data_IF_922954580524
#
_entry.id   IF_922954580524
#
_cell.length_a   1.000
_cell.length_b   1.000
_cell.length_c   1.000
_cell.angle_alpha   90.00
_cell.angle_beta   90.00
_cell.angle_gamma   90.00
#
_symmetry.space_group_name_H-M   'P 1'
#
loop_
_entity.id
_entity.type
_entity.pdbx_description
1 polymer ?
#
# COMPACT_ATOMS: atom_id res chain seq x y z
N UNK A 1 24.77 -6.29 8.76
CA UNK A 1 23.12 -7.33 8.63
C UNK A 1 22.23 -6.53 9.64
N UNK A 2 21.33 -6.31 9.65
CA UNK A 2 20.20 -5.94 10.94
C UNK A 2 20.07 -7.71 11.58
N UNK A 3 20.28 -7.61 12.87
CA UNK A 3 20.53 -8.59 14.14
C UNK A 3 19.48 -8.26 14.64
N UNK A 4 18.15 -9.15 14.75
CA UNK A 4 16.74 -8.97 15.55
C UNK A 4 17.47 -9.45 17.10
N UNK A 5 19.05 -9.97 17.61
CA UNK A 5 18.74 -10.81 18.32
C UNK A 5 18.01 -10.36 20.20
N UNK A 6 17.01 -9.31 20.00
CA UNK A 6 16.16 -9.25 21.34
C UNK A 6 14.96 -9.60 21.19
N UNK A 7 14.61 -10.14 19.64
CA UNK A 7 13.12 -10.62 19.30
C UNK A 7 12.66 -11.47 19.78
N UNK A 8 11.07 -11.73 20.74
CA UNK A 8 10.69 -12.94 20.82
C UNK A 8 9.97 -13.91 20.50
N UNK A 9 10.45 -15.31 19.79
CA UNK A 9 9.39 -15.93 19.21
C UNK A 9 7.69 -16.15 19.94
N UNK A 10 6.75 -15.62 18.97
CA UNK A 10 5.34 -15.69 19.69
C UNK A 10 4.78 -13.92 20.29
N UNK A 11 5.55 -13.55 20.41
CA UNK A 11 5.65 -11.62 20.68
C UNK A 11 5.76 -10.87 19.82
N UNK A 12 7.18 -10.96 19.29
CA UNK A 12 7.35 -9.81 18.29
C UNK A 12 7.68 -10.75 17.16
N UNK A 13 7.49 -12.02 16.70
CA UNK A 13 7.32 -12.42 15.45
C UNK A 13 5.97 -13.00 14.67
N UNK A 14 4.52 -12.70 15.22
CA UNK A 14 3.30 -13.43 14.65
C UNK A 14 2.42 -12.67 14.61
N UNK A 15 3.22 -10.92 14.43
CA UNK A 15 2.05 -9.81 13.93
C UNK A 15 2.81 -9.51 12.67
N UNK A 16 2.84 -10.25 11.53
CA UNK A 16 3.48 -9.40 10.31
C UNK A 16 2.69 -9.44 9.20
N UNK A 17 1.48 -9.41 9.37
CA UNK A 17 0.55 -8.62 8.32
C UNK A 17 0.51 -7.78 7.19
N UNK A 18 1.02 -8.15 6.15
CA UNK A 18 0.80 -6.59 5.35
C UNK A 18 -0.07 -6.43 5.02
N UNK A 19 -0.47 -4.94 4.63
CA UNK A 19 -1.68 -4.12 4.75
C UNK A 19 -2.29 -4.56 3.68
N UNK A 20 -3.40 -5.60 2.84
CA UNK A 20 -3.70 -6.06 2.28
C UNK A 20 -5.07 -6.31 2.20
N UNK A 21 -5.67 -5.22 1.36
CA UNK A 21 -6.91 -5.19 1.55
C UNK A 21 -8.12 -6.32 0.82
N UNK A 22 -8.92 -6.66 1.66
CA UNK A 22 -9.85 -8.04 0.63
C UNK A 22 -10.15 -7.96 -0.60
N UNK A 23 -10.26 -9.20 -1.46
CA UNK A 23 -10.85 -8.92 -2.84
C UNK A 23 -12.16 -8.70 -2.99
N UNK A 24 -12.78 -9.06 -1.95
CA UNK A 24 -14.44 -8.95 -1.73
C UNK A 24 -14.51 -7.62 -1.86
N UNK A 25 -14.08 -6.82 -1.11
CA UNK A 25 -13.99 -5.13 -0.37
C UNK A 25 -13.52 -4.57 -1.55
N UNK A 26 -12.70 -4.88 -2.35
CA UNK A 26 -12.02 -4.05 -3.38
C UNK A 26 -13.07 -4.39 -4.79
N UNK A 27 -13.73 -5.50 -4.79
CA UNK A 27 -14.92 -5.70 -6.18
C UNK A 27 -15.96 -4.71 -5.85
N UNK A 28 -16.60 -5.02 -4.00
CA UNK A 28 -17.50 -3.93 -3.82
C UNK A 28 -17.43 -2.76 -3.98
N UNK A 29 -16.02 -2.25 -3.42
CA UNK A 29 -15.86 -0.24 -3.86
C UNK A 29 -16.40 -0.25 -5.42
N UNK A 30 -15.35 -1.05 -6.21
CA UNK A 30 -15.49 -0.94 -7.59
C UNK A 30 -16.71 -1.12 -8.08
N UNK A 31 -17.92 -2.03 -7.47
CA UNK A 31 -18.91 -1.98 -7.91
C UNK A 31 -20.02 -0.83 -7.52
N UNK A 32 -19.80 -0.25 -6.89
CA UNK A 32 -20.21 1.36 -5.73
C UNK A 32 -19.37 2.32 -6.74
N UNK A 33 -18.06 2.24 -7.60
CA UNK A 33 -17.60 3.29 -8.47
C UNK A 33 -18.68 3.04 -9.82
N UNK A 34 -18.25 1.76 -10.36
CA UNK A 34 -19.11 1.67 -11.16
C UNK A 34 -20.71 2.40 -11.24
N UNK A 35 -21.39 1.73 -10.48
CA UNK A 35 -23.08 2.38 -10.10
C UNK A 35 -22.88 3.65 -10.36
N UNK A 36 -22.01 4.50 -9.37
CA UNK A 36 -22.53 5.87 -9.09
C UNK A 36 -21.26 6.72 -9.77
N UNK A 37 -20.56 5.81 -10.78
CA UNK A 37 -19.48 6.66 -11.62
C UNK A 37 -18.83 7.18 -11.18
N UNK A 38 -18.11 7.01 -10.11
CA UNK A 38 -16.72 7.30 -9.18
C UNK A 38 -15.54 7.13 -9.91
N UNK A 39 -14.92 8.09 -9.77
CA UNK A 39 -13.45 8.16 -10.28
C UNK A 39 -12.43 7.17 -9.65
N UNK A 40 -11.54 6.80 -10.25
CA UNK A 40 -10.49 5.83 -9.59
C UNK A 40 -9.49 5.30 -10.16
N UNK A 41 -8.58 5.65 -8.96
CA UNK A 41 -7.24 6.55 -9.22
C UNK A 41 -6.14 5.66 -8.31
N UNK A 42 -5.19 5.81 -9.15
CA UNK A 42 -4.13 5.16 -8.11
C UNK A 42 -2.77 5.73 -7.91
N UNK A 43 -2.42 5.56 -6.70
CA UNK A 43 -0.84 6.15 -6.17
C UNK A 43 0.21 5.12 -6.08
N UNK A 44 1.54 5.22 -5.61
CA UNK A 44 2.13 4.48 -5.49
C UNK A 44 3.16 4.95 -4.09
N UNK A 45 3.36 4.41 -3.30
CA UNK A 45 4.55 5.06 -1.85
C UNK A 45 5.56 4.42 -2.59
N UNK A 46 6.70 5.21 -2.88
CA UNK A 46 7.82 4.73 -2.79
C UNK A 46 8.35 4.20 -1.53
N UNK A 47 9.04 3.23 -1.73
CA UNK A 47 9.80 2.56 -0.28
C UNK A 47 9.41 2.59 0.58
N UNK A 48 7.70 2.02 0.61
CA UNK A 48 7.06 1.91 1.74
C UNK A 48 7.07 1.21 2.99
N UNK A 49 8.28 0.35 3.03
CA UNK A 49 8.64 -0.64 4.00
C UNK A 49 9.80 0.25 5.08
N UNK A 50 10.30 1.64 3.98
CA UNK A 50 11.18 2.66 5.06
C UNK A 50 10.57 3.65 5.78
N UNK A 51 9.15 3.96 5.82
CA UNK A 51 8.54 4.45 6.00
C UNK A 51 7.95 4.27 7.29
N UNK A 52 8.30 3.12 8.14
CA UNK A 52 7.58 2.76 9.41
C UNK A 52 8.64 2.98 10.77
N UNK A 53 7.97 3.52 11.76
CA UNK A 53 8.58 3.75 12.82
C UNK A 53 9.14 2.16 12.99
N UNK A 54 9.75 2.21 14.48
CA UNK A 54 10.71 1.12 14.58
C UNK A 54 10.76 0.96 16.26
N UNK A 55 9.09 0.67 16.82
CA UNK A 55 9.25 0.49 18.28
C UNK A 55 10.49 -0.08 19.18
N UNK A 56 10.27 -1.69 18.90
CA UNK A 56 11.29 -2.43 19.56
C UNK A 56 12.90 -1.91 19.48
N UNK A 57 13.89 -2.18 20.15
CA UNK A 57 15.41 -1.57 20.25
C UNK A 57 15.81 -2.73 19.00
N UNK A 58 16.07 -2.10 17.91
CA UNK A 58 16.84 -3.16 17.09
C UNK A 58 18.38 -2.72 16.71
N UNK A 59 19.16 -3.08 16.45
CA UNK A 59 20.54 -2.90 16.05
C UNK A 59 21.65 -3.56 15.08
N UNK A 60 21.88 -2.55 14.13
CA UNK A 60 22.90 -2.77 13.15
C UNK A 60 24.27 -3.13 13.07
N UNK A 61 24.68 -3.84 12.64
CA UNK A 61 26.20 -3.30 12.55
C UNK A 61 26.09 -1.77 11.72
N UNK A 62 27.46 -1.17 11.49
CA UNK A 62 27.23 -0.16 10.73
C UNK A 62 27.33 -0.08 9.30
N UNK A 63 27.00 0.69 8.31
CA UNK A 63 26.78 0.60 6.67
C UNK A 63 28.55 0.33 6.83
N UNK A 64 28.43 0.07 5.37
CA UNK A 64 29.91 -0.20 4.42
C UNK A 64 30.38 1.19 4.45
N UNK A 65 31.65 1.81 4.73
CA UNK A 65 31.86 2.79 3.99
C UNK A 65 31.41 3.93 5.15
N UNK A 66 30.58 3.65 6.60
CA UNK A 66 30.04 5.22 7.39
C UNK A 66 30.59 4.59 8.64
N UNK A 67 31.36 3.30 8.66
CA UNK A 67 32.41 3.37 9.88
C UNK A 67 32.93 4.19 10.75
N UNK A 68 32.98 5.27 11.86
CA UNK A 68 33.53 5.96 12.26
C UNK A 68 35.00 5.09 12.64
N UNK A 69 36.39 5.79 12.62
CA UNK A 69 37.28 5.54 12.83
C UNK A 69 37.57 5.32 14.63
N UNK A 70 38.35 4.18 15.06
CA UNK A 70 38.15 4.13 16.47
C UNK A 70 36.91 3.74 16.86
N UNK A 71 35.99 3.66 16.09
CA UNK A 71 34.10 3.12 16.92
C UNK A 71 33.67 2.26 16.09
N UNK A 72 35.30 1.31 15.31
CA UNK A 72 34.42 0.03 14.48
C UNK A 72 33.66 -0.72 15.20
N UNK A 73 33.29 -1.06 16.60
CA UNK A 73 32.66 -1.94 17.18
C UNK A 73 31.51 -1.52 17.71
N UNK A 74 31.06 0.03 17.44
CA UNK A 74 29.73 0.65 17.76
C UNK A 74 28.40 -0.23 16.41
N UNK A 75 27.54 0.19 17.36
CA UNK A 75 26.67 -0.51 16.45
C UNK A 75 25.03 0.26 16.50
N UNK A 76 24.89 0.51 15.36
CA UNK A 76 23.65 1.75 14.75
C UNK A 76 21.90 0.87 15.88
N UNK A 77 21.52 1.78 16.18
CA UNK A 77 19.85 1.48 16.64
C UNK A 77 19.26 2.26 15.75
N UNK A 78 18.60 1.34 15.03
CA UNK A 78 17.41 1.36 13.97
C UNK A 78 16.48 2.29 14.59
N UNK A 79 16.14 3.66 13.98
CA UNK A 79 14.65 4.32 14.49
C UNK A 79 13.66 4.04 13.02
N UNK A 80 13.45 3.51 11.66
CA UNK A 80 13.10 3.95 11.01
C UNK A 80 13.43 2.50 10.35
N UNK A 81 12.35 1.56 10.07
CA UNK A 81 11.75 0.03 9.92
C UNK A 81 13.00 -0.05 8.09
N UNK A 82 13.75 -0.89 8.06
CA UNK A 82 14.33 -1.18 6.88
C UNK A 82 14.01 -2.73 6.11
N UNK A 83 14.06 -3.01 5.09
CA UNK A 83 13.77 -4.22 4.07
C UNK A 83 14.44 -4.85 5.12
N UNK A 84 13.94 -6.36 4.98
CA UNK A 84 13.83 -7.46 5.52
C UNK A 84 13.56 -7.84 7.26
N UNK A 85 13.49 -6.34 7.13
CA UNK A 85 12.81 -6.37 9.21
C UNK A 85 11.58 -6.87 8.94
N UNK A 86 11.19 -8.14 9.94
CA UNK A 86 9.69 -9.06 9.93
C UNK A 86 8.98 -8.60 10.11
N UNK A 87 8.99 -7.34 11.18
CA UNK A 87 7.92 -6.21 11.28
C UNK A 87 7.99 -4.72 10.79
N UNK A 88 8.77 -5.08 9.52
CA UNK A 88 8.22 -3.61 8.47
C UNK A 88 7.14 -3.14 8.08
N UNK A 89 6.64 -4.19 7.73
CA UNK A 89 5.03 -4.07 7.26
C UNK A 89 4.21 -3.71 7.95
N UNK A 90 4.14 -4.04 9.62
CA UNK A 90 3.24 -3.78 10.81
C UNK A 90 3.90 -2.08 10.72
N UNK A 91 5.61 -2.19 11.08
CA UNK A 91 5.70 -0.26 11.09
C UNK A 91 4.74 0.29 10.18
N UNK A 92 5.04 -0.21 9.06
CA UNK A 92 4.57 0.49 7.59
C UNK A 92 2.77 0.70 7.66
N UNK A 93 2.52 -0.52 8.06
CA UNK A 93 0.82 0.04 7.93
C UNK A 93 0.58 0.43 9.31
N UNK A 94 0.80 0.72 10.76
CA UNK A 94 0.69 1.51 11.64
C UNK A 94 1.20 3.21 11.45
N UNK A 95 1.69 3.18 10.59
CA UNK A 95 2.63 4.49 10.34
C UNK A 95 1.41 5.20 9.58
N UNK A 96 0.92 4.57 8.25
CA UNK A 96 0.03 4.65 7.56
C UNK A 96 -1.44 5.06 8.08
N UNK A 97 -1.67 3.86 8.64
CA UNK A 97 -3.50 4.11 9.86
C UNK A 97 -3.10 5.83 10.54
N UNK A 98 -1.86 5.80 11.22
CA UNK A 98 -1.90 6.66 11.84
C UNK A 98 -1.79 8.33 10.89
N UNK A 99 -1.23 8.69 10.32
CA UNK A 99 -0.89 9.52 9.20
C UNK A 99 -2.29 9.79 8.09
N UNK A 100 -2.97 8.15 7.50
CA UNK A 100 -4.22 8.87 7.27
C UNK A 100 -5.56 9.35 7.86
N UNK A 101 -5.62 8.60 9.52
CA UNK A 101 -6.76 9.00 10.12
C UNK A 101 -6.07 10.52 10.92
N UNK A 102 -5.48 10.56 10.77
CA UNK A 102 -4.86 12.22 11.13
C UNK A 102 -5.19 13.24 9.94
N UNK A 103 -5.55 12.50 8.84
CA UNK A 103 -6.34 13.13 7.77
C UNK A 103 -7.43 13.44 7.44
N UNK A 104 -8.43 12.55 8.88
CA UNK A 104 -9.65 12.97 8.71
C UNK A 104 -10.52 11.43 7.84
N UNK A 105 -9.49 10.74 7.53
CA UNK A 105 -10.35 9.37 7.31
C UNK A 105 -10.78 8.05 8.56
N UNK A 106 -11.28 7.63 8.39
CA UNK A 106 -12.37 6.14 9.30
C UNK A 106 -11.97 5.27 8.79
N UNK A 107 -11.04 4.78 9.90
CA UNK A 107 -10.71 3.45 9.17
C UNK A 107 -11.85 2.33 9.23
N UNK A 108 -12.10 1.50 8.11
CA UNK A 108 -13.17 0.31 8.22
C UNK A 108 -12.74 -0.78 9.05
N UNK A 109 -13.74 -1.16 10.15
CA UNK A 109 -13.82 -1.83 10.97
C UNK A 109 -13.68 -3.89 10.23
N UNK A 110 -14.31 -3.56 9.33
CA UNK A 110 -14.27 -5.35 8.96
C UNK A 110 -12.58 -5.37 7.95
N UNK A 111 -12.58 -4.56 6.95
CA UNK A 111 -11.35 -4.21 6.05
C UNK A 111 -10.32 -3.29 6.37
N UNK A 112 -9.41 -3.28 7.56
CA UNK A 112 -8.63 -2.45 8.31
C UNK A 112 -7.80 -1.79 7.00
N UNK A 113 -7.45 -2.21 6.26
CA UNK A 113 -7.12 -1.31 4.78
C UNK A 113 -7.51 -0.47 3.81
N UNK A 114 -8.82 -0.19 4.27
CA UNK A 114 -10.12 0.43 3.65
C UNK A 114 -10.05 1.69 4.78
N UNK A 115 -10.48 2.49 3.80
CA UNK A 115 -10.74 3.96 4.79
C UNK A 115 -11.77 4.76 4.05
N UNK A 116 -12.34 5.65 4.67
CA UNK A 116 -13.40 6.36 4.18
C UNK A 116 -13.54 7.92 4.43
N UNK A 117 -13.44 8.95 3.96
CA UNK A 117 -13.30 10.17 4.25
C UNK A 117 -14.73 10.75 3.35
N UNK A 118 -15.57 11.72 4.40
CA UNK A 118 -16.91 12.27 3.79
C UNK A 118 -17.05 13.85 4.60
N UNK A 119 -16.92 14.63 3.09
CA UNK A 119 -17.18 15.95 3.42
C UNK A 119 -18.33 16.86 3.13
N UNK A 120 -19.41 16.35 3.18
CA UNK A 120 -20.81 17.31 2.85
C UNK A 120 -21.03 16.19 1.72
N UNK A 121 -21.79 16.53 0.40
CA UNK A 121 -21.47 15.46 -0.17
C UNK A 121 -20.30 15.15 -0.97
N UNK A 122 -18.97 14.85 -0.89
CA UNK A 122 -18.06 14.67 -1.09
C UNK A 122 -17.69 13.26 -0.20
N UNK A 123 -17.45 12.36 -1.15
CA UNK A 123 -16.94 10.48 -0.56
C UNK A 123 -16.12 10.43 -1.02
N UNK A 124 -14.60 9.97 -0.59
CA UNK A 124 -13.62 9.18 -0.85
C UNK A 124 -13.75 7.85 0.03
N UNK A 125 -13.06 7.02 -0.89
CA UNK A 125 -12.15 5.67 -0.17
C UNK A 125 -11.02 5.46 -0.69
N UNK A 126 -10.10 5.30 0.32
CA UNK A 126 -8.60 4.64 0.18
C UNK A 126 -8.57 3.53 0.39
N UNK A 127 -7.63 2.58 -0.14
CA UNK A 127 -7.43 1.21 -0.19
C UNK A 127 -6.01 1.29 -0.21
N UNK A 128 -5.47 0.80 0.60
CA UNK A 128 -4.10 0.26 0.95
C UNK A 128 -3.99 -1.09 0.75
N UNK A 129 -2.83 -1.43 -0.16
CA UNK A 129 -2.37 -2.81 -0.91
C UNK A 129 -0.96 -2.93 -1.00
N UNK A 130 -0.04 -3.05 0.44
CA UNK A 130 1.03 -2.68 0.58
C UNK A 130 1.83 -1.29 0.05
N UNK A 131 2.48 -1.16 -1.11
CA UNK A 131 2.46 -0.26 -1.45
C UNK A 131 1.74 0.78 -2.43
N UNK A 132 0.52 -0.34 -2.91
CA UNK A 132 -0.14 0.45 -3.69
C UNK A 132 -1.16 1.10 -3.40
N UNK A 133 -1.86 2.29 -3.52
CA UNK A 133 -3.29 3.06 -3.12
C UNK A 133 -3.92 2.85 -4.28
N UNK A 134 -5.42 2.88 -4.20
CA UNK A 134 -5.95 3.05 -4.91
C UNK A 134 -7.24 4.04 -3.92
N UNK A 135 -7.41 5.49 -4.84
CA UNK A 135 -8.95 6.19 -4.56
C UNK A 135 -9.49 5.81 -5.54
N UNK A 136 -10.95 5.83 -4.78
CA UNK A 136 -12.06 6.39 -5.44
C UNK A 136 -13.23 7.52 -4.75
N UNK A 137 -13.91 7.87 -5.76
CA UNK A 137 -14.52 9.44 -5.31
C UNK A 137 -14.96 9.83 -5.90
N UNK A 138 -15.93 11.13 -5.71
CA UNK A 138 -17.27 11.67 -6.55
C UNK A 138 -17.08 13.17 -6.67
N UNK A 139 -15.91 13.89 -6.12
CA UNK A 139 -14.92 15.14 -6.13
C UNK A 139 -13.67 15.12 -6.73
N UNK A 140 -13.55 15.61 -7.87
CA UNK A 140 -12.19 15.64 -8.43
C UNK A 140 -11.24 16.77 -7.67
N UNK A 141 -11.98 17.59 -6.88
CA UNK A 141 -11.31 18.99 -6.15
C UNK A 141 -10.59 17.79 -4.87
N UNK A 142 -11.60 16.78 -4.13
CA UNK A 142 -11.35 16.35 -2.76
C UNK A 142 -10.14 15.45 -3.28
N UNK A 143 -9.72 14.44 -4.60
CA UNK A 143 -9.06 13.71 -5.10
C UNK A 143 -7.45 14.93 -4.96
N UNK A 144 -7.74 15.92 -5.55
CA UNK A 144 -6.45 16.71 -5.94
C UNK A 144 -5.79 17.07 -4.43
N UNK A 145 -6.67 17.63 -3.42
CA UNK A 145 -6.33 17.83 -2.26
C UNK A 145 -5.53 16.41 -1.61
N UNK A 146 -6.52 14.78 -1.46
CA UNK A 146 -5.80 14.16 -0.98
C UNK A 146 -4.85 13.52 -1.55
N UNK A 147 -4.46 13.95 -2.99
CA UNK A 147 -3.02 13.27 -3.68
C UNK A 147 -1.78 14.28 -2.91
N UNK A 148 -2.27 15.57 -3.13
CA UNK A 148 -1.27 16.67 -2.85
C UNK A 148 -0.97 16.68 -1.12
N UNK A 149 -1.92 16.30 -0.33
CA UNK A 149 -1.59 15.56 1.30
C UNK A 149 -1.14 14.22 1.07
N UNK A 150 -1.19 13.63 0.43
CA UNK A 150 -0.35 11.94 0.73
C UNK A 150 0.68 12.38 0.15
N UNK A 151 1.00 13.08 -0.73
CA UNK A 151 2.50 13.54 -1.46
C UNK A 151 3.40 14.13 -0.15
N UNK A 152 2.52 15.33 0.33
CA UNK A 152 3.32 15.87 1.67
C UNK A 152 4.02 14.85 2.59
N UNK A 153 3.43 13.62 2.64
CA UNK A 153 3.60 12.82 4.03
C UNK A 153 4.43 12.04 3.56
N UNK A 154 4.54 11.13 2.20
CA UNK A 154 5.38 10.46 1.95
C UNK A 154 5.90 10.69 0.53
N UNK A 155 6.93 10.01 0.33
CA UNK A 155 7.46 9.74 -1.26
C UNK A 155 6.28 9.11 -2.22
N UNK A 156 5.75 9.97 -3.07
CA UNK A 156 4.43 9.28 -3.73
C UNK A 156 4.95 9.38 -5.37
N UNK A 157 4.24 8.12 -5.75
CA UNK A 157 3.72 8.36 -7.83
C UNK A 157 2.83 8.41 -7.63
N UNK A 158 2.10 9.42 -8.51
CA UNK A 158 1.12 9.60 -8.83
C UNK A 158 0.98 8.24 -10.49
N UNK A 159 0.09 7.34 -10.65
CA UNK A 159 0.21 6.31 -11.72
C UNK A 159 -1.11 6.83 -12.74
N UNK A 160 -2.30 8.20 -12.35
CA UNK A 160 -3.56 8.26 -12.84
C UNK A 160 -4.59 7.29 -12.83
N UNK A 161 -5.57 7.69 -13.80
CA UNK A 161 -6.80 6.56 -13.56
C UNK A 161 -6.53 5.70 -13.96
N UNK A 162 -7.09 4.23 -12.67
CA UNK A 162 -6.75 3.35 -12.78
C UNK A 162 -6.82 2.37 -14.00
N UNK A 163 -6.38 1.78 -14.84
CA UNK A 163 -6.31 1.27 -16.23
C UNK A 163 -5.81 -0.62 -15.33
N UNK A 164 -5.56 -0.37 -14.38
CA UNK A 164 -4.59 -1.90 -13.38
C UNK A 164 -5.44 -1.42 -11.84
N UNK A 165 -5.59 -2.79 -11.09
CA UNK A 165 -5.88 -2.44 -9.97
C UNK A 165 -5.12 -3.98 -9.71
N UNK A 166 -4.34 -3.92 -8.27
CA UNK A 166 -3.66 -5.26 -8.29
C UNK A 166 -2.83 -6.62 -9.08
N UNK A 167 -2.57 -5.94 -10.72
CA UNK A 167 -2.17 -6.57 -11.54
C UNK A 167 -3.34 -6.79 -12.54
N UNK A 168 -4.58 -6.77 -12.27
CA UNK A 168 -6.21 -6.96 -12.33
C UNK A 168 -6.27 -5.59 -13.76
N UNK A 169 -6.55 -6.22 -14.93
CA UNK A 169 -7.01 -4.95 -16.27
C UNK A 169 -8.36 -4.93 -15.70
N UNK A 170 -8.45 -2.97 -16.04
CA UNK A 170 -9.72 -2.93 -15.86
C UNK A 170 -9.76 -2.31 -17.43
N UNK A 171 -11.46 -2.67 -17.31
CA UNK A 171 -12.45 -1.93 -18.90
C UNK A 171 -13.52 -1.28 -17.98
N UNK A 172 -13.40 0.10 -18.44
CA UNK A 172 -14.57 1.35 -17.92
C UNK A 172 -15.67 1.36 -19.26
N UNK A 173 -17.25 0.97 -19.07
CA UNK A 173 -18.14 1.63 -19.77
C UNK A 173 -18.77 2.51 -18.94
N UNK A 174 -18.86 3.70 -18.94
CA UNK A 174 -19.86 5.21 -18.30
C UNK A 174 -21.00 4.68 -19.03
N UNK A 175 -21.53 4.39 -19.51
CA UNK A 175 -22.84 4.42 -20.40
C UNK A 175 -23.61 3.44 -19.50
N UNK A 176 -23.40 2.37 -19.60
CA UNK A 176 -23.46 1.17 -19.14
C UNK A 176 -23.56 0.93 -17.57
N UNK A 177 -22.65 1.55 -16.95
CA UNK A 177 -22.27 1.90 -15.70
C UNK A 177 -21.72 0.15 -14.93
N UNK A 178 -20.57 -0.22 -16.35
CA UNK A 178 -19.83 -1.39 -16.53
C UNK A 178 -17.93 -1.43 -15.95
N UNK A 179 -17.94 -2.05 -15.04
CA UNK A 179 -16.53 -2.29 -15.13
C UNK A 179 -16.10 -3.66 -14.85
N UNK A 180 -15.42 -4.09 -16.08
CA UNK A 180 -14.60 -5.45 -16.57
C UNK A 180 -13.58 -5.61 -16.15
N UNK A 181 -12.92 -6.56 -15.55
CA UNK A 181 -12.22 -6.97 -14.93
C UNK A 181 -11.55 -8.22 -15.54
N UNK A 182 -10.23 -7.94 -15.75
CA UNK A 182 -9.42 -9.09 -16.68
C UNK A 182 -7.89 -9.41 -16.18
N UNK A 183 -7.49 -10.51 -16.04
CA UNK A 183 -6.05 -10.86 -16.14
C UNK A 183 -5.09 -11.78 -17.32
N UNK A 184 -5.84 -11.29 -18.23
CA UNK A 184 -5.17 -11.66 -19.86
C UNK A 184 -3.49 -12.06 -20.05
N UNK A 185 -3.53 -10.43 -19.48
CA UNK A 185 -1.93 -10.21 -19.74
C UNK A 185 -0.71 -11.37 -18.49
N UNK A 186 -1.74 -11.73 -17.57
CA UNK A 186 -0.92 -12.81 -16.40
C UNK A 186 -1.25 -13.90 -17.03
N UNK A 187 -2.24 -14.29 -17.77
CA UNK A 187 -2.76 -15.57 -18.36
C UNK A 187 -1.55 -15.74 -19.31
N UNK A 188 -1.39 -15.31 -20.28
CA UNK A 188 -0.60 -15.39 -21.38
C UNK A 188 0.91 -14.80 -21.38
N UNK A 189 1.09 -14.55 -19.53
CA UNK A 189 2.74 -14.51 -19.20
C UNK A 189 2.72 -16.29 -18.76
N UNK A 190 1.82 -16.82 -18.06
CA UNK A 190 1.29 -18.01 -17.97
C UNK A 190 2.21 -19.09 -19.08
N UNK A 191 1.42 -18.77 -19.57
CA UNK A 191 1.51 -19.66 -21.28
C UNK A 191 2.77 -19.65 -21.74
N UNK A 192 3.45 -18.02 -21.51
CA UNK A 192 4.69 -17.82 -22.25
C UNK A 192 5.74 -18.61 -21.61
N UNK A 193 6.12 -18.89 -19.78
CA UNK A 193 6.37 -19.16 -19.33
C UNK A 193 6.89 -20.89 -19.04
N UNK A 194 5.25 -21.42 -19.25
CA UNK A 194 5.06 -23.00 -19.64
C UNK A 194 5.15 -23.31 -21.31
N UNK A 195 5.83 -22.43 -22.10
CA UNK A 195 5.58 -22.62 -23.95
C UNK A 195 4.62 -23.08 -24.19
N UNK A 196 3.34 -22.89 -23.94
CA UNK A 196 1.74 -23.22 -24.22
C UNK A 196 1.02 -22.48 -24.98
N UNK A 197 1.77 -20.69 -24.96
CA UNK A 197 1.09 -19.98 -25.97
C UNK A 197 0.84 -20.03 -27.53
N UNK A 198 1.33 -21.13 -28.22
CA UNK A 198 1.21 -21.80 -29.34
C UNK A 198 0.19 -22.96 -28.98
N UNK A 199 -0.38 -24.20 -27.98
CA UNK A 199 -1.41 -24.55 -27.69
C UNK A 199 -2.16 -24.60 -27.95
N UNK A 200 -2.63 -25.77 -28.95
CA UNK A 200 -4.34 -25.47 -29.27
C UNK A 200 -4.99 -26.36 -28.46
#
# INVERSE_FOLDING_TARGET
>A
MAKGYTQRPGVDFEETYLPVAMAKSIRILLTIAAWYDYEIWQMDVKIAFLNGYVEEVIFMDQPEGFTAIGEEQKVCRLQWSIYDLKQASRSWNTHFDEVVRGYNFIKNDYDPCIYKKISGSSIAYLVLYVDDILLIENDVKMLGDIKAWLSTQFSMKDTGESSYIIGIKIYRDRSRRMLGLTQSSYIEKVLKRFKMDHSK
#
